data_IF_621210170661
#
_entry.id   IF_621210170661
#
_cell.length_a   1.000
_cell.length_b   1.000
_cell.length_c   1.000
_cell.angle_alpha   90.00
_cell.angle_beta   90.00
_cell.angle_gamma   90.00
#
_symmetry.space_group_name_H-M   'P 1'
#
loop_
_entity.id
_entity.type
_entity.pdbx_description
1 polymer ?
#
# COMPACT_ATOMS: atom_id res chain seq x y z
N UNK A 1 -22.49 47.10 -10.77
CA UNK A 1 -21.36 46.09 -11.45
C UNK A 1 -20.04 45.83 -10.79
N UNK A 2 -20.12 44.82 -10.18
CA UNK A 2 -18.91 44.09 -9.59
C UNK A 2 -18.38 43.03 -10.20
N UNK A 3 -16.87 43.88 -10.31
CA UNK A 3 -16.11 42.90 -11.30
C UNK A 3 -15.79 41.43 -10.57
N UNK A 4 -15.61 40.20 -11.33
CA UNK A 4 -15.18 39.00 -10.37
C UNK A 4 -13.82 39.36 -10.04
N UNK A 5 -13.26 39.04 -8.93
CA UNK A 5 -12.16 38.28 -8.65
C UNK A 5 -10.99 37.30 -8.79
N UNK A 6 -9.94 37.29 -9.84
CA UNK A 6 -9.47 36.93 -10.46
C UNK A 6 -8.44 35.73 -9.43
N UNK A 7 -9.13 34.58 -9.42
CA UNK A 7 -8.04 33.01 -7.91
C UNK A 7 -7.05 33.40 -8.62
N UNK A 8 -5.98 33.87 -8.29
CA UNK A 8 -4.28 33.09 -8.90
C UNK A 8 -4.18 32.06 -8.42
N UNK A 9 -3.78 31.13 -9.71
CA UNK A 9 -3.81 29.78 -9.07
C UNK A 9 -2.40 29.24 -8.43
N UNK A 10 -1.87 29.14 -7.53
CA UNK A 10 -1.00 28.35 -6.84
C UNK A 10 0.53 28.18 -7.84
N UNK A 11 1.14 28.62 -7.97
CA UNK A 11 2.66 28.79 -8.46
C UNK A 11 3.14 27.33 -8.36
N UNK A 12 3.18 26.26 -9.20
CA UNK A 12 3.56 24.65 -8.66
C UNK A 12 4.93 24.81 -9.39
N UNK A 13 5.78 24.72 -8.49
CA UNK A 13 7.37 24.94 -9.21
C UNK A 13 7.46 23.98 -10.34
N UNK A 14 8.43 24.20 -11.08
CA UNK A 14 8.28 23.21 -12.07
C UNK A 14 9.00 22.54 -12.69
N UNK A 15 10.33 22.17 -11.17
CA UNK A 15 11.21 21.36 -11.21
C UNK A 15 10.72 20.40 -10.85
N UNK A 16 9.50 19.59 -10.41
CA UNK A 16 9.41 18.62 -10.11
C UNK A 16 8.82 17.27 -11.40
N UNK A 17 10.17 16.85 -12.04
CA UNK A 17 9.91 15.79 -12.73
C UNK A 17 9.21 14.77 -12.23
N UNK A 18 8.31 14.15 -12.93
CA UNK A 18 7.77 12.83 -12.17
C UNK A 18 9.01 12.05 -12.10
N UNK A 19 9.25 10.88 -11.08
CA UNK A 19 10.03 9.76 -10.89
C UNK A 19 9.72 8.96 -11.93
N UNK A 20 10.95 8.95 -12.71
CA UNK A 20 11.49 7.72 -13.60
C UNK A 20 10.94 6.47 -13.31
N UNK A 21 10.48 6.33 -11.76
CA UNK A 21 10.40 4.85 -11.52
C UNK A 21 8.73 4.78 -10.98
N UNK A 22 8.06 3.79 -11.50
CA UNK A 22 6.46 3.87 -11.29
C UNK A 22 6.40 3.79 -9.89
N UNK A 23 7.23 4.36 -8.80
CA UNK A 23 7.45 4.07 -7.32
C UNK A 23 6.55 5.58 -6.80
N UNK A 24 5.72 6.28 -5.74
CA UNK A 24 5.24 6.95 -5.27
C UNK A 24 6.64 7.82 -4.53
N UNK A 25 6.98 8.94 -4.62
CA UNK A 25 7.59 9.88 -4.13
C UNK A 25 6.71 11.09 -3.33
N UNK A 26 7.79 11.40 -2.37
CA UNK A 26 6.78 12.67 -1.54
C UNK A 26 6.14 13.54 -1.86
N UNK A 27 6.12 14.21 -2.94
CA UNK A 27 4.90 15.26 -4.10
C UNK A 27 3.76 14.19 -4.60
N UNK A 28 4.19 13.24 -5.09
CA UNK A 28 2.96 11.93 -5.78
C UNK A 28 2.11 11.98 -4.39
N UNK A 29 2.63 10.91 -3.16
CA UNK A 29 1.98 10.97 -1.86
C UNK A 29 1.36 12.43 -1.54
N UNK A 30 1.78 13.58 -1.57
CA UNK A 30 0.88 14.48 -1.32
C UNK A 30 0.16 15.00 -2.10
N UNK A 31 -0.06 14.93 -3.33
CA UNK A 31 -1.05 14.84 -4.32
C UNK A 31 -2.10 14.26 -4.00
N UNK A 32 -1.78 13.01 -4.05
CA UNK A 32 -3.14 11.93 -3.58
C UNK A 32 -3.95 11.63 -2.80
N UNK A 33 -3.33 12.70 -1.28
CA UNK A 33 -3.57 12.42 -0.15
C UNK A 33 -4.63 13.61 -0.34
N UNK A 34 -4.11 14.92 -1.16
CA UNK A 34 -5.11 16.15 -1.06
C UNK A 34 -5.84 15.91 -1.96
N UNK A 35 -6.22 14.90 -3.66
CA UNK A 35 -6.71 14.51 -4.41
C UNK A 35 -7.88 13.89 -3.49
N UNK A 36 -8.06 13.01 -2.41
CA UNK A 36 -8.55 12.05 -2.15
C UNK A 36 -8.54 12.18 -0.72
N UNK A 37 -8.65 13.87 -0.28
CA UNK A 37 -9.28 14.57 1.13
C UNK A 37 -8.68 13.63 1.94
N UNK A 38 -7.62 12.60 2.59
CA UNK A 38 -6.95 12.03 2.90
C UNK A 38 -6.16 13.05 3.71
N UNK A 39 -5.73 13.50 5.49
CA UNK A 39 -4.94 13.41 5.80
C UNK A 39 -4.44 12.27 6.56
N UNK A 40 -2.80 12.43 6.51
CA UNK A 40 -2.18 11.45 7.12
C UNK A 40 -1.89 11.73 8.96
N UNK A 41 -2.72 10.29 9.21
CA UNK A 41 -3.07 10.65 10.97
C UNK A 41 -2.52 9.63 11.56
N UNK A 42 -1.72 10.52 12.14
CA UNK A 42 -0.87 9.37 13.18
C UNK A 42 -1.44 8.33 14.38
N UNK A 43 -3.06 8.52 14.18
CA UNK A 43 -3.72 7.66 14.43
C UNK A 43 -3.83 6.29 14.26
N UNK A 44 -3.99 6.50 12.60
CA UNK A 44 -4.38 5.35 11.80
C UNK A 44 -3.28 4.25 11.58
N UNK A 45 -2.09 4.92 12.11
CA UNK A 45 -0.84 3.96 11.63
C UNK A 45 -0.19 4.51 10.26
N UNK A 46 -0.37 5.42 9.69
CA UNK A 46 -0.60 5.94 7.94
C UNK A 46 0.82 6.43 7.62
N UNK A 47 2.01 6.07 8.32
CA UNK A 47 3.52 6.32 7.92
C UNK A 47 3.59 5.90 6.32
N UNK A 48 3.10 6.63 5.33
CA UNK A 48 3.60 6.17 4.29
C UNK A 48 4.72 5.91 3.93
N UNK A 49 5.49 4.85 3.42
CA UNK A 49 6.50 4.50 3.18
C UNK A 49 6.77 5.47 1.48
N UNK A 50 7.31 6.74 1.49
CA UNK A 50 7.96 7.32 0.51
C UNK A 50 8.65 7.72 0.04
N UNK A 51 9.77 6.96 0.30
CA UNK A 51 11.26 6.82 -0.17
C UNK A 51 11.29 5.39 -1.35
N UNK A 52 11.60 5.78 -2.55
CA UNK A 52 11.99 4.52 -3.31
C UNK A 52 12.83 3.22 -3.24
N UNK A 53 13.89 3.87 -2.54
CA UNK A 53 15.10 3.15 -1.89
C UNK A 53 14.57 2.06 -0.85
N UNK A 54 14.03 3.00 -0.48
CA UNK A 54 13.22 1.93 0.91
C UNK A 54 12.62 1.15 1.20
N UNK A 55 11.29 1.16 -0.40
CA UNK A 55 10.37 0.11 -0.77
C UNK A 55 10.99 -0.99 -1.32
N UNK A 56 11.92 -0.77 -2.08
CA UNK A 56 13.09 -1.47 -3.03
C UNK A 56 13.88 -2.08 -1.54
N UNK A 57 14.16 -1.70 -0.87
CA UNK A 57 14.90 -2.58 0.39
C UNK A 57 14.10 -3.07 1.31
N UNK A 58 12.48 -3.23 1.13
CA UNK A 58 11.88 -3.37 2.07
C UNK A 58 11.65 -4.90 1.47
N UNK A 59 10.79 -4.70 0.17
CA UNK A 59 10.99 -6.68 -0.77
C UNK A 59 11.95 -7.08 -1.07
N UNK A 60 13.41 -6.49 -1.47
CA UNK A 60 14.29 -7.45 -1.32
C UNK A 60 14.31 -7.80 0.12
N UNK A 61 14.45 -7.12 1.25
CA UNK A 61 14.38 -8.05 2.86
C UNK A 61 13.37 -8.65 2.74
N UNK A 62 12.00 -8.56 2.63
CA UNK A 62 10.65 -9.61 2.55
C UNK A 62 11.09 -11.13 1.47
N UNK A 63 12.43 -11.17 0.57
CA UNK A 63 12.67 -12.21 -0.23
C UNK A 63 11.48 -12.43 -1.10
N UNK A 64 11.19 -10.76 -1.79
CA UNK A 64 9.69 -10.71 -2.79
C UNK A 64 10.58 -10.87 -4.31
N UNK A 65 10.05 -11.41 -5.12
CA UNK A 65 10.49 -11.63 -6.68
C UNK A 65 9.28 -12.14 -7.52
N UNK A 66 9.72 -12.05 -8.68
CA UNK A 66 8.61 -12.48 -9.72
C UNK A 66 7.92 -13.96 -9.21
N UNK A 67 6.53 -13.50 -9.70
CA UNK A 67 5.80 -14.59 -9.44
C UNK A 67 5.55 -14.96 -7.73
N UNK A 68 5.76 -14.32 -7.32
CA UNK A 68 5.98 -14.01 -5.53
C UNK A 68 4.59 -14.09 -5.59
N UNK A 69 3.44 -15.11 -4.43
CA UNK A 69 2.09 -14.53 -4.08
C UNK A 69 2.17 -13.83 -2.50
N UNK A 70 1.61 -13.16 -2.81
CA UNK A 70 1.76 -11.46 -1.50
C UNK A 70 0.42 -11.42 -0.67
N UNK A 71 0.29 -11.64 0.17
CA UNK A 71 -0.49 -10.76 0.85
C UNK A 71 -0.55 -9.49 1.53
N UNK A 72 -0.75 -8.34 1.45
CA UNK A 72 -0.13 -7.03 1.93
C UNK A 72 -1.36 -6.39 2.73
N UNK A 73 -1.42 -6.51 3.86
CA UNK A 73 -2.27 -5.24 4.82
C UNK A 73 -2.04 -4.08 5.06
N UNK A 74 -3.06 -3.37 4.52
CA UNK A 74 -2.81 -1.90 4.94
C UNK A 74 -1.92 -1.12 4.12
N UNK A 75 -2.43 -1.43 3.04
CA UNK A 75 -1.29 -1.01 1.73
C UNK A 75 -1.58 0.67 1.89
N UNK A 76 -2.38 1.49 2.12
CA UNK A 76 -2.93 2.78 2.04
C UNK A 76 -2.68 3.24 0.78
N UNK A 77 -1.61 4.73 0.40
CA UNK A 77 -1.39 4.82 -0.99
C UNK A 77 -0.97 4.20 -1.77
N UNK A 78 -0.49 2.94 -1.99
CA UNK A 78 0.01 1.97 -2.86
C UNK A 78 1.09 2.35 -2.68
N UNK A 79 2.69 2.80 -2.13
CA UNK A 79 3.60 3.16 -2.40
C UNK A 79 4.51 1.35 -2.21
N UNK A 80 4.06 0.45 -0.90
CA UNK A 80 4.48 -0.81 -0.98
C UNK A 80 4.44 -1.62 -1.32
N UNK A 81 2.87 -1.93 -2.53
CA UNK A 81 2.16 -2.31 -3.38
C UNK A 81 2.84 -2.28 -5.10
N UNK A 82 3.30 -0.46 -5.24
CA UNK A 82 4.16 -0.66 -6.15
C UNK A 82 5.07 -1.24 -6.22
N UNK A 83 5.80 -1.46 -5.25
CA UNK A 83 7.44 -1.84 -5.06
C UNK A 83 7.35 -3.26 -5.30
N UNK A 84 6.26 -4.10 -4.66
CA UNK A 84 5.82 -5.55 -4.63
C UNK A 84 5.83 -5.76 -6.04
N UNK A 85 4.68 -5.22 -7.09
CA UNK A 85 4.24 -4.99 -8.62
C UNK A 85 5.45 -4.99 -9.33
N UNK A 86 6.54 -4.35 -8.93
CA UNK A 86 7.75 -3.97 -9.41
C UNK A 86 8.62 -4.83 -9.05
N UNK A 87 8.22 -5.77 -8.20
CA UNK A 87 9.65 -7.31 -8.12
C UNK A 87 9.19 -8.12 -8.96
N UNK A 88 7.71 -8.18 -9.27
CA UNK A 88 6.91 -9.14 -10.53
C UNK A 88 5.87 -9.58 -9.73
N UNK A 89 6.08 -9.46 -8.20
CA UNK A 89 4.49 -10.26 -7.36
C UNK A 89 3.15 -10.22 -7.81
N UNK A 90 2.49 -11.48 -7.36
CA UNK A 90 1.01 -11.27 -7.26
C UNK A 90 0.51 -10.50 -6.21
N UNK A 91 -0.46 -9.96 -5.84
CA UNK A 91 -0.68 -9.04 -4.56
C UNK A 91 -1.93 -9.17 -4.16
N UNK A 92 -2.37 -9.76 -3.17
CA UNK A 92 -4.21 -9.82 -2.57
C UNK A 92 -3.53 -8.25 -2.03
N UNK A 93 -3.94 -7.12 -1.97
CA UNK A 93 -4.12 -6.07 -0.66
C UNK A 93 -5.35 -6.27 -0.02
N UNK A 94 -5.29 -5.90 1.00
CA UNK A 94 -6.06 -6.25 2.28
C UNK A 94 -6.43 -4.59 3.10
N UNK A 95 -7.50 -4.16 2.60
CA UNK A 95 -7.58 -2.23 3.24
C UNK A 95 -8.77 -2.01 3.57
N UNK A 96 -8.67 -1.88 5.05
CA UNK A 96 -10.26 -1.38 5.67
C UNK A 96 -10.72 -0.43 5.49
N UNK A 97 -9.63 0.70 4.99
CA UNK A 97 -10.24 2.37 4.58
C UNK A 97 -10.67 1.92 2.93
N UNK A 98 -12.54 2.12 2.58
CA UNK A 98 -12.81 2.28 1.74
C UNK A 98 -12.35 3.23 0.83
N UNK A 99 -11.86 4.33 1.10
CA UNK A 99 -11.85 5.82 -0.02
C UNK A 99 -10.06 5.30 -0.49
N UNK A 100 -9.25 4.63 0.52
CA UNK A 100 -8.31 3.99 -0.43
C UNK A 100 -8.30 2.37 -0.97
N UNK A 101 -9.32 1.16 -0.46
CA UNK A 101 -9.05 0.67 -1.61
C UNK A 101 -9.48 0.43 -2.52
N UNK A 102 -10.51 1.82 -3.03
CA UNK A 102 -11.04 2.31 -4.18
C UNK A 102 -9.93 2.76 -4.79
N UNK A 103 -9.09 3.52 -4.27
CA UNK A 103 -8.05 4.60 -4.87
C UNK A 103 -6.64 3.82 -5.43
N UNK A 104 -6.38 2.82 -4.75
CA UNK A 104 -5.29 1.99 -5.19
C UNK A 104 -4.93 1.02 -6.39
N UNK A 105 -6.15 0.11 -6.77
CA UNK A 105 -6.21 0.14 -8.54
C UNK A 105 -6.15 1.36 -9.52
N UNK A 106 -6.37 2.61 -9.21
CA UNK A 106 -6.17 3.72 -10.08
C UNK A 106 -4.70 4.05 -9.95
N UNK A 107 -4.23 4.21 -8.79
CA UNK A 107 -3.16 4.35 -8.44
C UNK A 107 -2.38 3.27 -9.18
N UNK A 108 -2.62 2.46 -9.38
CA UNK A 108 -1.69 1.47 -9.75
C UNK A 108 -1.93 1.35 -11.95
N UNK A 109 -2.31 1.47 -12.26
CA UNK A 109 -3.22 1.77 -13.29
C UNK A 109 -2.59 2.47 -13.91
N UNK A 110 -2.77 3.90 -13.25
CA UNK A 110 -1.76 5.09 -13.40
C UNK A 110 0.06 5.34 -13.61
N UNK A 111 0.14 4.30 -12.89
CA UNK A 111 1.73 4.20 -12.53
C UNK A 111 2.45 2.83 -12.50
N UNK A 112 1.72 1.99 -13.19
CA UNK A 112 2.07 0.80 -13.46
C UNK A 112 1.01 -0.06 -14.04
N UNK A 113 0.81 0.26 -15.38
CA UNK A 113 -0.67 -0.47 -16.25
C UNK A 113 -0.77 -1.79 -16.37
N UNK A 114 0.66 -1.94 -16.63
CA UNK A 114 1.03 -3.27 -17.06
C UNK A 114 1.52 -4.47 -15.82
N UNK A 115 1.10 -3.57 -14.88
CA UNK A 115 1.03 -4.51 -13.36
C UNK A 115 -0.47 -4.69 -12.64
N UNK A 116 -1.26 -3.89 -13.14
CA UNK A 116 -2.38 -4.09 -13.07
C UNK A 116 -3.31 -5.44 -12.67
N UNK A 117 -2.85 -6.41 -13.52
CA UNK A 117 -3.90 -7.29 -13.49
C UNK A 117 -3.10 -8.43 -12.24
N UNK A 118 -2.05 -7.46 -11.81
CA UNK A 118 -1.44 -8.61 -10.89
C UNK A 118 -2.28 -8.01 -9.32
N UNK A 119 -2.85 -7.06 -9.35
CA UNK A 119 -2.95 -6.69 -8.13
C UNK A 119 -4.61 -6.81 -7.82
N UNK A 120 -5.14 -7.69 -6.57
CA UNK A 120 -6.62 -7.77 -6.14
C UNK A 120 -6.69 -7.12 -4.98
N UNK A 121 -8.07 -5.91 -4.97
CA UNK A 121 -7.92 -5.37 -3.59
C UNK A 121 -9.22 -5.73 -2.84
N UNK A 122 -8.93 -5.98 -1.46
CA UNK A 122 -10.42 -6.05 -0.88
C UNK A 122 -10.36 -5.26 0.00
N UNK A 123 -11.79 -4.71 0.11
CA UNK A 123 -12.16 -3.64 0.92
C UNK A 123 -12.65 -4.47 2.06
N UNK A 124 -12.16 -5.05 3.18
CA UNK A 124 -12.27 -5.37 4.50
C UNK A 124 -11.09 -5.09 5.82
N UNK A 125 -11.21 -5.64 6.91
CA UNK A 125 -10.73 -5.81 8.00
C UNK A 125 -10.03 -7.01 7.96
N UNK A 126 -8.79 -6.45 8.29
CA UNK A 126 -8.29 -7.96 7.64
C UNK A 126 -7.85 -9.32 9.01
N UNK A 127 -8.51 -8.79 10.02
CA UNK A 127 -9.16 -9.90 10.92
C UNK A 127 -9.99 -10.18 10.74
N UNK A 128 -11.54 -9.89 9.90
CA UNK A 128 -11.99 -10.96 9.47
C UNK A 128 -11.97 -12.03 7.94
N UNK A 129 -10.54 -12.20 8.09
CA UNK A 129 -10.60 -13.09 6.75
C UNK A 129 -9.96 -14.14 7.41
N UNK A 130 -10.53 -15.23 6.90
CA UNK A 130 -10.69 -16.44 7.85
C UNK A 130 -9.85 -17.72 6.57
N UNK A 131 -9.64 -17.00 5.00
CA UNK A 131 -8.77 -18.11 4.47
C UNK A 131 -8.90 -17.30 2.47
N UNK A 132 -8.67 -18.14 2.07
CA UNK A 132 -8.60 -17.90 0.47
C UNK A 132 -9.96 -17.53 -0.39
N UNK A 133 -11.15 -17.93 0.31
CA UNK A 133 -12.06 -18.48 0.03
C UNK A 133 -12.94 -16.48 -0.18
N UNK A 134 -12.35 -15.84 0.71
CA UNK A 134 -12.36 -14.53 0.78
C UNK A 134 -11.75 -13.78 0.09
N UNK A 135 -10.83 -13.89 -0.76
CA UNK A 135 -10.40 -13.88 -2.46
C UNK A 135 -11.40 -14.33 -3.64
N UNK A 136 -12.27 -13.54 -4.18
CA UNK A 136 -12.48 -14.12 -5.18
C UNK A 136 -11.92 -14.48 -6.34
N UNK A 137 -11.14 -15.19 -6.46
CA UNK A 137 -9.65 -15.02 -7.13
C UNK A 137 -9.91 -16.45 -7.31
N UNK A 138 -8.71 -17.04 -8.30
CA UNK A 138 -8.40 -18.03 -8.23
C UNK A 138 -6.42 -18.77 -8.34
N UNK A 139 -6.05 -17.77 -8.08
CA UNK A 139 -4.55 -17.42 -7.92
C UNK A 139 -3.84 -18.15 -6.95
N UNK A 140 -2.74 -19.26 -7.17
CA UNK A 140 -2.23 -19.54 -5.86
C UNK A 140 -2.14 -19.44 -4.56
N UNK A 141 -1.99 -20.16 -3.67
CA UNK A 141 -1.84 -19.64 -2.38
C UNK A 141 -0.64 -18.51 -2.16
N UNK A 142 -0.79 -17.80 -1.08
CA UNK A 142 -0.05 -16.49 -0.62
C UNK A 142 1.14 -17.56 0.04
N UNK A 143 2.31 -17.59 -0.31
CA UNK A 143 3.61 -17.13 0.35
C UNK A 143 4.05 -16.10 1.10
N UNK A 144 3.80 -14.99 1.03
CA UNK A 144 4.71 -14.16 1.81
C UNK A 144 3.38 -12.57 2.35
N UNK A 145 3.90 -12.60 3.67
CA UNK A 145 2.96 -11.58 4.40
C UNK A 145 3.62 -10.36 4.07
N UNK A 146 3.23 -8.92 3.95
CA UNK A 146 3.78 -7.80 3.87
C UNK A 146 2.47 -6.81 4.67
N UNK A 147 3.06 -6.56 5.77
CA UNK A 147 1.82 -5.37 6.72
C UNK A 147 2.57 -3.94 7.24
N UNK A 148 2.35 -3.28 7.00
CA UNK A 148 2.47 -1.77 7.55
C UNK A 148 1.60 -1.24 8.33
N UNK A 149 1.82 -1.51 9.87
CA UNK A 149 0.53 -1.70 10.65
C UNK A 149 0.87 -0.72 12.01
N UNK A 150 -0.21 -0.16 12.49
CA UNK A 150 0.13 0.38 13.96
C UNK A 150 0.54 -1.13 14.62
N UNK A 151 1.06 -0.92 15.90
CA UNK A 151 1.77 -1.98 16.99
C UNK A 151 0.58 -2.78 18.02
N UNK A 152 -0.41 -1.95 18.18
CA UNK A 152 -1.57 -2.59 18.87
C UNK A 152 -2.10 -3.41 17.80
N UNK A 153 -1.88 -3.39 16.94
CA UNK A 153 -2.97 -4.63 16.07
C UNK A 153 -2.00 -5.16 15.22
N UNK A 154 -0.71 -5.23 15.35
CA UNK A 154 0.52 -6.05 14.84
C UNK A 154 0.34 -7.18 14.85
N UNK A 155 0.72 -8.02 16.01
CA UNK A 155 1.00 -9.20 16.82
C UNK A 155 -0.46 -9.65 16.47
N UNK A 156 -2.07 -9.53 16.74
CA UNK A 156 -2.89 -10.42 16.68
C UNK A 156 -3.35 -10.32 15.29
N UNK A 157 -2.91 -9.49 14.37
CA UNK A 157 -2.99 -9.51 12.99
C UNK A 157 -2.10 -10.73 12.40
N UNK A 158 -1.27 -10.61 12.82
CA UNK A 158 0.10 -11.77 12.37
C UNK A 158 -0.34 -13.00 12.88
N UNK A 159 -0.93 -13.42 13.99
CA UNK A 159 -1.01 -14.44 14.16
C UNK A 159 -2.35 -15.18 13.67
N UNK A 160 -3.67 -14.22 13.65
CA UNK A 160 -4.73 -14.53 12.37
C UNK A 160 -4.57 -14.88 11.30
N UNK A 161 -3.13 -14.47 10.48
CA UNK A 161 -2.77 -14.13 9.26
C UNK A 161 -2.32 -15.98 9.45
N UNK A 162 -1.47 -16.21 10.36
CA UNK A 162 -0.67 -17.29 9.97
C UNK A 162 -1.59 -18.32 10.18
N UNK A 163 -2.68 -18.25 10.80
CA UNK A 163 -3.89 -19.36 10.94
C UNK A 163 -4.85 -19.46 10.03
N UNK A 164 -4.88 -18.02 9.06
CA UNK A 164 -5.88 -18.11 7.89
C UNK A 164 -4.93 -18.75 6.94
N UNK A 165 -3.72 -19.07 6.80
CA UNK A 165 -3.20 -19.33 5.40
C UNK A 165 -1.91 -20.00 6.11
N UNK A 166 -1.92 -20.87 5.99
CA UNK A 166 -0.72 -22.02 6.73
C UNK A 166 0.45 -22.09 5.47
N UNK A 167 0.40 -21.98 4.14
CA UNK A 167 0.77 -21.73 3.32
C UNK A 167 2.05 -20.41 2.96
N UNK A 168 1.87 -19.79 3.98
CA UNK A 168 2.54 -18.43 4.17
C UNK A 168 4.06 -19.28 5.20
N UNK A 169 5.05 -18.59 4.79
CA UNK A 169 6.15 -19.18 4.24
C UNK A 169 7.21 -17.43 5.42
N UNK A 170 6.55 -16.36 4.94
CA UNK A 170 7.55 -15.34 5.39
C UNK A 170 6.67 -14.48 5.47
N UNK A 171 6.42 -13.58 6.63
CA UNK A 171 6.63 -12.35 7.53
C UNK A 171 6.96 -11.47 7.53
N UNK A 172 6.60 -10.18 6.90
CA UNK A 172 7.62 -8.82 7.02
C UNK A 172 6.81 -7.78 7.27
N UNK A 173 6.43 -7.63 8.99
CA UNK A 173 5.73 -6.88 9.43
C UNK A 173 6.39 -5.00 9.81
N UNK A 174 5.91 -4.56 9.41
CA UNK A 174 6.14 -2.78 9.69
C UNK A 174 5.56 -2.60 10.67
N UNK A 175 6.18 -1.70 11.84
CA UNK A 175 5.74 -0.82 13.24
C UNK A 175 6.55 0.79 13.26
N UNK A 176 5.80 1.22 13.40
CA UNK A 176 5.91 3.01 13.63
C UNK A 176 7.17 2.69 14.85
N UNK A 177 8.47 3.15 14.75
CA UNK A 177 9.65 3.12 15.48
C UNK A 177 8.75 4.13 17.08
N UNK A 178 8.03 5.02 16.83
CA UNK A 178 7.68 5.72 18.28
C UNK A 178 7.34 4.51 19.04
N UNK A 179 7.35 3.94 19.42
CA UNK A 179 6.17 2.83 20.10
C UNK A 179 7.51 1.21 20.71
N UNK A 180 8.90 1.23 19.31
CA UNK A 180 10.13 0.47 19.88
C UNK A 180 10.79 1.10 21.09
N UNK A 181 10.84 2.65 21.65
CA UNK A 181 11.12 3.35 22.99
C UNK A 181 10.52 2.89 23.78
N UNK A 182 9.40 1.97 24.13
CA UNK A 182 8.74 2.06 25.17
C UNK A 182 8.86 0.57 25.95
#
# INVERSE_FOLDING_TARGET
>A
MTSPRRYSTPNVPSDAQPSESGLLGPIEVHAICQALGVRPTKTLGQNFVHDAGTVRRIVRDAGIGEGTQVIEVGPGLGSLTLGLLEAGAQVRAIEIDPVLARALPVTVAQRMPEAAERLHVINRDAVQINGLEDFEDDWPAPTHLVANLPYNVAVPLLLSMLESFPSLESALVMVQAEVADR
#
